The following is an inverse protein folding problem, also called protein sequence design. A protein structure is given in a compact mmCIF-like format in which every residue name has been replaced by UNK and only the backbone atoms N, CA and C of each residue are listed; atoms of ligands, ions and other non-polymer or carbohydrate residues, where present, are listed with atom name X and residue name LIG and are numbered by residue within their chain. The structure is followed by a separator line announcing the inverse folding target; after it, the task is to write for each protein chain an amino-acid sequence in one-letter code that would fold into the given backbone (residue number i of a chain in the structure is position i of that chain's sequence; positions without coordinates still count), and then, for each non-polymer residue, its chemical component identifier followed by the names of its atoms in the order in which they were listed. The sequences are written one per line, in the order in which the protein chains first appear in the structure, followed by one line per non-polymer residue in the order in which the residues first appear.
data_IF_968319810378
#
_entry.id   IF_968319810378
#
_cell.length_a   1.000
_cell.length_b   1.000
_cell.length_c   1.000
_cell.angle_alpha   90.00
_cell.angle_beta   90.00
_cell.angle_gamma   90.00
#
_symmetry.space_group_name_H-M   'P 1'
#
loop_
_entity.id
_entity.type
_entity.pdbx_description
1 polymer ?
#
# COMPACT_ATOMS: atom_id res chain seq x y z
N UNK A 1 3.11 18.11 -7.87
CA UNK A 1 3.20 16.52 -7.73
C UNK A 1 2.60 15.46 -7.89
N UNK A 2 2.17 15.03 -8.57
CA UNK A 2 1.14 13.76 -8.05
C UNK A 2 1.62 12.35 -8.06
N UNK A 3 1.81 11.54 -7.20
CA UNK A 3 2.40 10.09 -7.10
C UNK A 3 1.37 9.15 -6.41
N UNK A 4 1.58 8.33 -7.84
CA UNK A 4 1.30 6.68 -7.29
C UNK A 4 1.62 5.77 -5.92
N UNK A 5 0.98 5.94 -4.93
CA UNK A 5 1.60 5.60 -3.87
C UNK A 5 1.61 3.99 -4.05
N UNK A 6 0.78 2.93 -4.56
CA UNK A 6 1.04 1.77 -4.67
C UNK A 6 0.93 1.38 -6.06
N UNK A 7 2.47 0.32 -6.26
CA UNK A 7 2.53 0.03 -7.61
C UNK A 7 3.20 -1.30 -7.34
N UNK A 8 3.45 -2.02 -8.27
CA UNK A 8 4.39 -3.31 -8.30
C UNK A 8 5.03 -3.24 -9.23
N UNK A 9 6.36 -3.88 -9.08
CA UNK A 9 6.97 -4.44 -10.53
C UNK A 9 7.56 -6.37 -10.20
N UNK A 10 7.72 -6.92 -11.24
CA UNK A 10 8.25 -8.60 -11.24
C UNK A 10 8.82 -8.94 -12.44
N UNK A 11 9.56 -10.25 -11.96
CA UNK A 11 9.80 -11.01 -12.98
C UNK A 11 9.13 -12.65 -12.72
N UNK A 12 8.29 -12.84 -13.49
CA UNK A 12 8.12 -14.57 -13.05
C UNK A 12 8.62 -15.31 -13.12
N UNK A 13 9.91 -15.77 -14.13
CA UNK A 13 11.25 -15.94 -13.61
C UNK A 13 11.74 -16.21 -11.73
N UNK A 14 11.30 -15.35 -11.13
CA UNK A 14 11.80 -15.13 -9.84
C UNK A 14 10.56 -15.50 -9.36
N UNK A 15 9.60 -16.11 -9.40
CA UNK A 15 8.40 -16.37 -8.87
C UNK A 15 7.87 -17.99 -9.14
N UNK A 16 8.75 -18.82 -9.01
CA UNK A 16 8.03 -19.74 -9.68
C UNK A 16 7.27 -20.72 -8.21
N UNK A 17 6.27 -21.04 -8.61
CA UNK A 17 4.80 -21.73 -7.80
C UNK A 17 4.62 -20.02 -6.66
N UNK A 18 4.88 -19.24 -6.93
CA UNK A 18 4.37 -18.22 -6.33
C UNK A 18 3.46 -17.12 -6.65
N UNK A 19 2.43 -16.35 -6.42
CA UNK A 19 1.81 -14.83 -6.67
C UNK A 19 2.22 -14.48 -7.37
N UNK A 20 1.87 -13.87 -8.89
CA UNK A 20 0.61 -14.56 -9.69
C UNK A 20 0.64 -16.09 -10.29
N UNK A 21 -0.59 -16.64 -10.26
CA UNK A 21 -0.35 -18.09 -10.69
C UNK A 21 -0.78 -17.58 -12.49
N UNK A 22 -0.49 -18.63 -13.20
CA UNK A 22 -0.93 -18.37 -14.90
C UNK A 22 -2.37 -18.32 -14.71
N UNK A 23 -3.16 -18.89 -14.01
CA UNK A 23 -4.66 -18.40 -14.19
C UNK A 23 -5.15 -17.03 -13.94
N UNK A 24 -4.54 -16.43 -13.35
CA UNK A 24 -4.51 -14.88 -13.55
C UNK A 24 -3.48 -14.49 -14.91
N UNK A 25 -4.58 -13.98 -15.96
CA UNK A 25 -3.39 -14.00 -17.60
C UNK A 25 -2.89 -12.83 -17.40
N UNK A 26 -4.20 -11.85 -17.10
CA UNK A 26 -3.38 -9.86 -17.33
C UNK A 26 -2.87 -9.68 -16.72
N UNK A 27 -2.10 -10.44 -15.22
CA UNK A 27 -0.97 -10.20 -14.85
C UNK A 27 0.10 -11.32 -14.57
N UNK A 28 0.04 -12.20 -15.39
CA UNK A 28 0.76 -13.57 -15.50
C UNK A 28 1.96 -13.18 -16.59
N UNK A 29 2.87 -11.94 -16.37
CA UNK A 29 3.79 -11.82 -16.96
C UNK A 29 4.90 -10.65 -16.43
N UNK A 30 6.04 -10.59 -16.60
CA UNK A 30 7.17 -9.46 -16.17
C UNK A 30 6.53 -7.86 -16.70
N UNK A 31 6.07 -7.58 -15.27
CA UNK A 31 5.80 -5.98 -15.22
C UNK A 31 7.20 -5.18 -14.84
N UNK A 32 7.82 -4.18 -15.67
CA UNK A 32 8.75 -3.32 -15.41
C UNK A 32 8.42 -2.10 -15.34
N UNK A 33 9.66 -1.15 -15.22
CA UNK A 33 9.55 0.35 -15.37
C UNK A 33 9.07 0.89 -16.58
N UNK A 34 9.50 0.47 -17.46
CA UNK A 34 9.23 0.64 -19.32
C UNK A 34 7.55 0.13 -19.38
N UNK A 35 6.72 -0.70 -18.49
CA UNK A 35 5.84 -0.86 -18.58
C UNK A 35 4.58 0.46 -18.28
N UNK A 36 4.72 0.97 -17.14
CA UNK A 36 4.41 1.63 -16.25
C UNK A 36 4.69 2.93 -17.07
N UNK A 37 5.91 3.46 -17.30
CA UNK A 37 6.27 4.68 -17.58
C UNK A 37 5.53 5.52 -18.65
N UNK A 38 4.83 4.54 -19.61
CA UNK A 38 3.99 5.34 -20.39
C UNK A 38 2.58 5.84 -20.02
N UNK A 39 2.10 4.72 -18.80
CA UNK A 39 0.82 5.22 -17.96
C UNK A 39 0.77 6.53 -17.39
N UNK A 40 2.05 6.87 -16.55
CA UNK A 40 2.02 7.67 -15.26
C UNK A 40 2.45 8.80 -16.60
N UNK A 41 3.22 8.99 -18.13
CA UNK A 41 2.77 10.21 -18.75
C UNK A 41 1.99 10.43 -19.26
N UNK A 42 1.00 9.83 -19.66
CA UNK A 42 -0.49 9.89 -20.25
C UNK A 42 -1.33 10.02 -18.78
N UNK A 43 -1.13 9.98 -17.47
CA UNK A 43 -2.42 10.24 -16.31
C UNK A 43 -1.73 11.49 -16.01
N UNK A 44 -0.22 11.79 -16.21
CA UNK A 44 0.25 13.02 -15.34
C UNK A 44 1.03 12.71 -14.23
N UNK A 45 1.34 11.85 -13.78
CA UNK A 45 1.63 11.17 -12.81
C UNK A 45 3.37 11.13 -12.50
N UNK A 46 3.70 12.16 -11.24
CA UNK A 46 5.47 12.50 -11.65
C UNK A 46 6.47 11.52 -10.92
N UNK A 47 5.67 10.50 -10.41
CA UNK A 47 6.56 9.66 -9.45
C UNK A 47 5.41 8.53 -8.77
N UNK A 48 6.00 7.31 -8.20
CA UNK A 48 5.43 6.08 -7.62
C UNK A 48 6.08 5.82 -6.11
N UNK A 49 5.22 5.11 -5.36
CA UNK A 49 6.24 4.66 -4.30
C UNK A 49 6.46 2.97 -4.73
N UNK A 50 6.95 2.09 -5.11
CA UNK A 50 7.19 0.96 -5.14
C UNK A 50 6.98 -0.62 -4.00
N UNK A 51 5.99 -0.74 -3.88
CA UNK A 51 5.94 -2.01 -3.45
C UNK A 51 6.04 -3.52 -3.01
N UNK A 52 6.81 -3.93 -2.30
CA UNK A 52 6.87 -5.64 -2.37
C UNK A 52 5.99 -6.18 -2.36
N UNK A 53 6.44 -7.76 -3.38
CA UNK A 53 5.51 -8.86 -3.58
C UNK A 53 5.59 -9.87 -3.26
N UNK A 54 6.61 -9.93 -2.56
CA UNK A 54 7.49 -11.34 -1.88
C UNK A 54 7.86 -10.91 -0.67
N UNK A 55 8.04 -12.01 0.33
CA UNK A 55 8.58 -12.30 1.37
C UNK A 55 9.66 -12.49 1.78
N UNK A 56 10.10 -11.80 0.73
CA UNK A 56 11.96 -11.85 0.50
C UNK A 56 12.74 -10.79 0.70
N UNK A 57 14.06 -10.74 1.47
CA UNK A 57 14.93 -9.49 1.40
C UNK A 57 15.66 -9.07 -0.12
N UNK A 58 15.32 -10.58 -1.07
CA UNK A 58 15.57 -10.55 -2.54
C UNK A 58 14.69 -9.21 -3.38
N UNK A 59 13.54 -9.76 -2.85
CA UNK A 59 12.05 -9.11 -3.88
C UNK A 59 12.88 -6.94 -3.28
N UNK A 60 12.93 -6.97 -1.94
CA UNK A 60 13.50 -5.86 -1.68
C UNK A 60 14.63 -5.16 -2.06
N UNK A 61 15.61 -5.89 -2.18
CA UNK A 61 16.85 -5.24 -3.18
C UNK A 61 16.44 -5.01 -4.67
N UNK A 62 16.06 -5.76 -5.02
CA UNK A 62 14.63 -5.89 -6.42
C UNK A 62 14.30 -4.71 -6.77
N UNK A 63 13.91 -4.40 -5.92
CA UNK A 63 13.03 -2.75 -6.06
C UNK A 63 14.10 -1.78 -5.77
N UNK A 64 14.63 -1.96 -4.82
CA UNK A 64 15.64 -0.49 -4.05
C UNK A 64 17.02 -0.68 -5.72
N UNK A 65 16.95 -1.77 -6.41
CA UNK A 65 17.82 -1.91 -7.09
C UNK A 65 17.24 -0.98 -8.68
N UNK A 66 15.94 -1.35 -9.10
CA UNK A 66 14.84 -0.46 -10.17
C UNK A 66 14.56 0.66 -9.40
N UNK A 67 14.78 1.27 -8.06
CA UNK A 67 14.55 2.78 -8.09
C UNK A 67 15.83 3.49 -7.79
N UNK A 68 16.97 3.01 -7.92
CA UNK A 68 18.03 3.46 -7.97
C UNK A 68 18.54 3.79 -10.08
N UNK A 69 18.11 3.26 -10.46
CA UNK A 69 18.01 3.05 -11.85
C UNK A 69 16.76 4.17 -12.70
N UNK A 70 15.72 4.22 -12.03
CA UNK A 70 14.77 4.69 -12.36
C UNK A 70 14.26 5.84 -11.26
N UNK A 71 14.46 7.25 -11.85
CA UNK A 71 14.20 8.13 -10.76
C UNK A 71 12.76 8.72 -10.52
N UNK A 72 11.51 7.98 -11.25
CA UNK A 72 10.49 8.30 -11.21
C UNK A 72 9.60 7.56 -9.92
N UNK A 73 10.28 6.26 -9.39
CA UNK A 73 10.37 5.84 -8.51
C UNK A 73 11.38 6.39 -7.07
N UNK A 74 9.89 6.91 -6.49
CA UNK A 74 10.65 8.13 -4.94
C UNK A 74 10.67 7.63 -3.81
N UNK A 75 10.01 6.33 -3.67
CA UNK A 75 10.37 5.22 -2.68
C UNK A 75 9.50 3.83 -2.52
N UNK A 76 10.50 3.01 -1.91
CA UNK A 76 10.29 1.52 -1.70
C UNK A 76 9.61 1.49 -0.48
N UNK A 77 8.54 0.47 -0.25
CA UNK A 77 8.37 -0.33 0.38
C UNK A 77 8.45 -1.77 0.90
N UNK A 78 9.40 -2.02 1.23
CA UNK A 78 9.62 -3.70 1.32
C UNK A 78 9.76 -4.33 2.23
N UNK A 79 10.15 -5.71 2.33
CA UNK A 79 9.78 -6.63 3.22
C UNK A 79 10.98 -7.17 4.16
N UNK A 80 10.87 -7.10 5.24
CA UNK A 80 12.16 -8.07 6.39
C UNK A 80 11.15 -8.76 7.19
N UNK A 81 11.58 -10.18 7.93
CA UNK A 81 11.36 -10.58 8.79
C UNK A 81 10.73 -9.45 10.48
N UNK A 82 9.59 -9.07 10.69
CA UNK A 82 9.64 -8.31 11.63
C UNK A 82 9.54 -8.94 13.06
N UNK A 83 9.84 -10.39 12.97
CA UNK A 83 9.93 -11.17 14.03
C UNK A 83 11.03 -11.67 14.52
N UNK A 84 11.61 -11.75 13.16
CA UNK A 84 13.28 -12.15 13.40
C UNK A 84 14.32 -11.84 14.42
N UNK A 85 14.86 -13.32 15.35
CA UNK A 85 15.63 -12.69 15.98
C UNK A 85 16.72 -11.54 16.08
N UNK A 86 17.36 -10.98 14.68
CA UNK A 86 17.86 -10.10 14.22
C UNK A 86 17.64 -9.19 13.61
N UNK A 87 15.82 -8.81 13.76
CA UNK A 87 15.24 -7.74 13.21
C UNK A 87 15.82 -6.79 13.08
N UNK A 88 16.58 -6.38 13.98
CA UNK A 88 17.11 -4.37 14.09
C UNK A 88 18.36 -4.58 13.38
N UNK A 89 19.06 -5.51 12.83
CA UNK A 89 20.23 -5.16 12.14
C UNK A 89 19.91 -5.49 10.64
N UNK A 90 18.53 -5.79 10.07
CA UNK A 90 18.16 -6.05 8.92
C UNK A 90 17.40 -4.87 8.90
N UNK A 91 16.36 -4.32 9.46
CA UNK A 91 16.11 -2.89 9.49
C UNK A 91 17.16 -1.92 9.34
N UNK A 92 18.07 -2.01 9.85
CA UNK A 92 19.50 -0.74 9.84
C UNK A 92 20.05 -0.90 8.86
N UNK A 93 19.98 -2.39 8.31
CA UNK A 93 21.10 -2.21 7.03
C UNK A 93 20.10 -2.10 5.48
N UNK A 94 18.94 -2.67 5.48
CA UNK A 94 18.22 -1.76 4.46
C UNK A 94 17.82 -0.60 4.65
N UNK A 95 17.59 0.02 6.16
CA UNK A 95 17.33 1.60 6.48
C UNK A 95 18.77 2.35 5.73
N UNK A 96 20.13 2.22 5.37
CA UNK A 96 20.45 2.59 5.06
C UNK A 96 20.24 3.26 2.84
N UNK A 97 19.78 2.35 2.82
CA UNK A 97 19.14 3.27 1.40
C UNK A 97 18.17 4.08 1.41
N UNK A 98 18.56 5.23 0.76
CA UNK A 98 17.84 6.15 0.86
C UNK A 98 16.36 6.56 0.34
N UNK A 99 16.08 5.17 -0.71
CA UNK A 99 14.76 4.84 -0.84
C UNK A 99 13.52 4.19 -0.33
N UNK A 100 14.19 3.41 0.79
CA UNK A 100 13.50 2.58 1.52
C UNK A 100 12.86 3.56 2.76
N UNK A 101 11.31 3.14 2.35
CA UNK A 101 10.54 4.18 3.04
C UNK A 101 9.76 3.23 4.12
N UNK A 102 9.47 2.30 3.71
CA UNK A 102 9.21 1.60 4.71
C UNK A 102 8.59 -0.38 4.63
N UNK A 103 8.02 -0.77 5.74
CA UNK A 103 7.63 -2.53 5.53
C UNK A 103 6.19 -2.87 5.30
N UNK A 104 6.20 -4.02 4.16
CA UNK A 104 4.37 -4.26 4.33
C UNK A 104 4.86 -5.92 4.79
N UNK A 105 4.39 -6.65 5.86
CA UNK A 105 4.41 -7.92 6.24
C UNK A 105 2.85 -8.85 5.47
N UNK A 106 2.97 -9.45 4.86
CA UNK A 106 1.86 -10.18 3.98
C UNK A 106 0.63 -10.65 5.22
N UNK A 107 0.19 -10.11 5.81
CA UNK A 107 -0.61 -10.46 6.88
C UNK A 107 -1.74 -11.16 6.78
N UNK A 108 -2.53 -10.58 5.20
CA UNK A 108 -3.28 -11.13 4.51
C UNK A 108 -3.68 -12.84 4.12
N UNK A 109 -2.44 -12.99 4.02
CA UNK A 109 -1.69 -15.01 3.46
C UNK A 109 -1.79 -15.43 4.93
N UNK A 110 -1.38 -15.21 5.59
CA UNK A 110 -1.40 -15.40 7.41
C UNK A 110 -2.30 -15.92 8.41
N UNK A 111 -2.48 -17.45 8.86
CA UNK A 111 -3.28 -17.89 9.61
C UNK A 111 -3.46 -17.28 10.43
N UNK A 112 -2.26 -16.29 11.65
CA UNK A 112 -2.76 -15.73 12.55
C UNK A 112 -3.27 -14.27 12.69
N UNK A 113 -4.43 -14.32 12.64
CA UNK A 113 -5.59 -12.93 12.85
C UNK A 113 -4.65 -11.77 13.47
N UNK A 114 -4.07 -12.38 14.36
CA UNK A 114 -3.63 -11.65 15.78
C UNK A 114 -1.97 -11.44 15.60
N UNK A 115 -1.13 -11.49 14.15
CA UNK A 115 0.03 -11.40 14.08
C UNK A 115 0.75 -10.35 14.54
N UNK A 116 0.02 -9.27 14.04
CA UNK A 116 -0.18 -8.01 14.05
C UNK A 116 0.04 -6.95 15.36
N UNK A 117 -0.72 -7.63 16.28
CA UNK A 117 -0.48 -7.27 17.96
C UNK A 117 0.42 -8.14 18.77
N UNK A 118 1.44 -9.00 17.98
CA UNK A 118 2.18 -9.70 19.06
C UNK A 118 2.96 -9.09 19.63
N UNK A 119 3.13 -8.77 20.93
CA UNK A 119 4.97 -7.72 21.92
C UNK A 119 6.16 -8.44 21.03
N UNK A 120 6.20 -9.51 19.93
CA UNK A 120 7.43 -9.68 19.44
C UNK A 120 7.91 -8.83 18.26
N UNK A 121 6.68 -8.35 17.72
CA UNK A 121 7.03 -6.95 16.73
C UNK A 121 7.68 -5.40 17.71
N UNK A 122 7.25 -5.29 18.62
CA UNK A 122 7.96 -4.17 19.30
C UNK A 122 9.34 -3.55 18.85
N UNK A 123 10.27 -4.86 19.03
CA UNK A 123 11.60 -4.20 18.77
C UNK A 123 12.01 -4.12 17.51
N UNK A 124 11.23 -4.35 16.34
CA UNK A 124 11.57 -3.95 15.44
C UNK A 124 10.61 -2.76 14.51
N UNK A 125 9.48 -2.36 15.78
CA UNK A 125 8.97 -1.52 14.92
C UNK A 125 9.43 -0.32 15.78
N UNK A 126 10.54 -0.34 17.12
CA UNK A 126 11.07 0.63 17.80
C UNK A 126 12.39 0.79 16.55
N UNK A 127 12.48 0.03 16.19
CA UNK A 127 13.73 0.56 15.14
C UNK A 127 13.23 0.98 14.05
N UNK A 128 12.07 0.70 13.25
CA UNK A 128 11.44 1.29 12.42
C UNK A 128 11.24 3.15 12.57
N UNK A 129 10.75 3.17 13.79
CA UNK A 129 10.36 4.64 13.87
C UNK A 129 11.48 5.28 14.14
N UNK A 130 13.12 4.64 14.76
CA UNK A 130 14.18 5.36 14.97
C UNK A 130 14.65 6.03 13.56
N UNK A 131 14.43 4.72 12.25
CA UNK A 131 14.96 5.50 10.71
C UNK A 131 13.88 5.78 10.40
N UNK A 132 13.06 6.31 11.05
CA UNK A 132 11.82 7.19 9.91
C UNK A 132 11.07 6.47 9.04
N UNK A 133 11.20 5.15 8.99
CA UNK A 133 10.21 4.14 8.13
C UNK A 133 8.81 4.09 8.88
N UNK A 134 7.90 3.49 7.59
CA UNK A 134 6.35 3.58 7.83
C UNK A 134 6.02 1.97 7.72
N UNK A 135 5.15 1.78 8.00
CA UNK A 135 4.24 0.29 7.92
C UNK A 135 3.37 0.48 7.11
N UNK A 136 2.88 -0.33 6.32
CA UNK A 136 2.01 -0.29 5.35
C UNK A 136 0.95 -1.80 5.75
N UNK A 137 0.02 -1.98 5.95
CA UNK A 137 -1.34 -2.74 6.59
C UNK A 137 -2.00 -3.19 5.53
N UNK A 138 -1.05 -4.13 4.79
CA UNK A 138 -1.86 -5.40 3.79
C UNK A 138 -2.42 -6.16 4.56
N UNK A 139 -4.13 -6.27 4.81
CA UNK A 139 -5.00 -6.26 5.85
C UNK A 139 -6.33 -6.46 5.30
N UNK A 140 -6.89 -7.47 6.01
CA UNK A 140 -8.35 -7.76 5.79
C UNK A 140 -9.41 -7.18 6.74
N UNK A 141 -10.77 -7.54 6.92
CA UNK A 141 -11.04 -6.97 7.82
C UNK A 141 -11.77 -7.62 9.39
N UNK A 142 -11.25 -8.70 9.23
CA UNK A 142 -10.69 -9.81 10.51
C UNK A 142 -9.40 -9.38 10.92
N UNK A 143 -8.41 -8.10 10.47
CA UNK A 143 -7.29 -7.78 10.99
C UNK A 143 -7.38 -6.38 11.65
N UNK A 144 -8.39 -6.23 11.67
CA UNK A 144 -8.65 -4.16 11.97
C UNK A 144 -8.86 -4.00 13.37
N UNK A 145 -9.08 -5.03 14.08
CA UNK A 145 -9.32 -5.25 15.60
C UNK A 145 -7.63 -5.32 16.12
N UNK A 146 -7.16 -5.87 15.65
CA UNK A 146 -5.99 -6.08 16.65
C UNK A 146 -4.85 -5.37 15.48
N UNK A 147 -5.09 -5.00 14.50
CA UNK A 147 -4.30 -4.01 13.88
C UNK A 147 -4.76 -2.19 14.77
N UNK A 148 -5.77 -2.24 15.63
CA UNK A 148 -6.41 -0.60 16.22
C UNK A 148 -4.92 -0.70 17.53
N UNK A 149 -5.49 -2.37 18.31
CA UNK A 149 -4.35 -2.50 19.62
C UNK A 149 -2.74 -1.70 18.62
N UNK A 150 -2.51 -2.31 17.84
CA UNK A 150 -1.28 -2.37 17.47
C UNK A 150 -1.13 -0.76 17.45
N UNK A 151 -1.98 -0.28 16.75
CA UNK A 151 -1.31 1.70 16.60
C UNK A 151 -1.83 1.96 17.46
N UNK A 152 -2.25 2.00 18.67
CA UNK A 152 -2.66 2.44 19.90
C UNK A 152 -1.17 1.99 20.58
N UNK A 153 -0.69 0.97 20.24
CA UNK A 153 0.40 0.57 21.08
C UNK A 153 1.72 1.49 20.69
N UNK A 154 1.75 1.84 19.23
CA UNK A 154 2.88 2.09 18.89
C UNK A 154 2.58 3.70 18.19
N UNK A 155 2.46 4.35 18.78
CA UNK A 155 1.32 6.28 18.56
C UNK A 155 1.97 7.16 17.28
N UNK A 156 3.95 6.16 17.92
CA UNK A 156 4.87 7.20 16.90
C UNK A 156 5.05 6.78 15.32
N UNK A 157 4.52 5.52 15.41
CA UNK A 157 5.13 4.51 13.92
C UNK A 157 3.85 5.40 13.19
N UNK A 158 3.97 5.66 12.07
CA UNK A 158 3.30 6.30 11.14
C UNK A 158 2.54 4.63 10.45
N UNK A 159 1.71 4.69 10.10
CA UNK A 159 0.51 3.23 9.25
C UNK A 159 0.09 3.81 8.22
N UNK A 160 -0.09 2.91 7.48
CA UNK A 160 -1.01 3.33 6.19
C UNK A 160 -1.88 1.75 5.71
N UNK A 161 -2.99 1.77 6.25
CA UNK A 161 -3.74 0.90 5.61
C UNK A 161 -3.89 0.57 4.01
N UNK A 162 -3.66 -0.59 3.48
CA UNK A 162 -3.78 -0.88 2.01
C UNK A 162 -5.08 -1.15 1.87
N UNK A 163 -5.46 -0.62 0.57
CA UNK A 163 -6.67 -0.47 -0.21
C UNK A 163 -7.94 -0.64 0.92
N UNK A 164 -8.07 0.30 1.39
CA UNK A 164 -9.16 0.30 2.77
C UNK A 164 -9.30 -1.04 2.80
N UNK A 165 -8.23 -1.94 3.58
CA UNK A 165 -8.66 -3.07 4.04
C UNK A 165 -9.38 -4.13 3.18
N UNK A 166 -9.45 -4.05 2.03
CA UNK A 166 -9.70 -4.80 1.33
C UNK A 166 -11.76 -5.12 1.66
N UNK A 167 -12.28 -4.09 1.36
CA UNK A 167 -13.87 -3.99 2.06
C UNK A 167 -14.66 -4.88 1.19
N UNK A 168 -15.31 -5.94 1.78
CA UNK A 168 -15.76 -7.20 0.94
C UNK A 168 -16.91 -6.42 -0.21
N UNK A 169 -16.63 -5.85 -1.00
CA UNK A 169 -17.44 -5.01 -2.19
C UNK A 169 -18.51 -5.96 -3.05
N UNK A 170 -17.81 -7.47 -3.72
CA UNK A 170 -18.72 -8.02 -4.33
C UNK A 170 -19.46 -8.69 -3.59
N UNK A 171 -19.56 -8.79 -1.73
CA UNK A 171 -20.66 -9.86 -1.47
C UNK A 171 -21.81 -8.27 -0.97
N UNK A 172 -20.87 -6.84 -1.12
CA UNK A 172 -22.11 -5.67 -0.67
C UNK A 172 -22.29 -5.59 0.58
N UNK A 173 -20.91 -5.85 1.56
CA UNK A 173 -20.96 -6.16 2.92
C UNK A 173 -20.39 -4.39 3.33
N UNK A 174 -21.46 -4.19 4.12
CA UNK A 174 -20.38 -2.51 4.37
C UNK A 174 -20.02 -2.52 5.59
N UNK A 175 -21.30 -2.60 7.12
CA UNK A 175 -21.36 -2.17 7.91
C UNK A 175 -20.35 -2.78 8.59
N UNK A 176 -19.72 -3.88 8.66
CA UNK A 176 -19.16 -4.69 9.91
C UNK A 176 -17.51 -4.16 9.54
N UNK A 177 -16.98 -3.47 8.38
CA UNK A 177 -15.90 -2.94 7.42
C UNK A 177 -16.38 -1.63 8.02
N UNK A 178 -16.88 -0.69 7.97
CA UNK A 178 -17.01 0.95 8.51
C UNK A 178 -16.58 1.01 9.74
N UNK A 179 -17.80 0.24 10.62
CA UNK A 179 -17.69 0.09 12.14
C UNK A 179 -16.11 0.19 12.51
N UNK A 180 -15.14 -0.93 11.94
CA UNK A 180 -13.83 -0.99 12.64
C UNK A 180 -13.16 -0.07 11.99
N UNK A 181 -12.90 0.42 10.52
CA UNK A 181 -12.62 1.60 9.65
C UNK A 181 -12.65 3.24 10.67
N UNK A 182 -13.86 3.19 11.26
CA UNK A 182 -14.00 4.97 12.03
C UNK A 182 -12.86 4.33 13.07
N UNK A 183 -13.02 3.08 13.67
CA UNK A 183 -12.15 3.46 14.67
C UNK A 183 -10.91 3.41 15.00
N UNK A 184 -10.11 3.04 13.56
CA UNK A 184 -8.84 3.51 13.13
C UNK A 184 -8.40 4.49 12.64
N UNK A 185 -9.64 5.25 11.77
CA UNK A 185 -9.26 6.56 11.35
C UNK A 185 -9.59 7.67 12.48
N UNK A 186 -9.79 7.43 13.70
CA UNK A 186 -9.79 8.08 14.97
C UNK A 186 -8.27 8.31 15.38
N UNK A 187 -7.46 7.55 15.12
CA UNK A 187 -5.83 7.67 15.02
C UNK A 187 -5.19 8.56 14.21
N UNK A 188 -4.25 9.14 15.13
CA UNK A 188 -3.87 10.28 14.32
C UNK A 188 -2.28 9.89 13.56
N UNK A 189 -2.15 8.59 13.64
CA UNK A 189 -1.01 8.30 13.06
C UNK A 189 -1.39 7.07 12.08
N UNK A 190 -2.77 6.85 11.59
CA UNK A 190 -2.91 6.01 10.39
C UNK A 190 -3.83 6.89 9.61
N UNK A 191 -3.56 6.25 8.13
CA UNK A 191 -3.72 6.99 7.03
C UNK A 191 -4.21 5.76 6.40
N UNK A 192 -4.77 5.72 5.12
CA UNK A 192 -5.48 5.25 4.22
C UNK A 192 -5.21 4.94 2.99
N UNK A 193 -5.06 4.06 2.36
CA UNK A 193 -4.75 4.08 0.91
C UNK A 193 -6.52 4.01 -0.08
N UNK A 194 -6.42 5.10 -1.08
CA UNK A 194 -7.41 4.95 -1.94
C UNK A 194 -6.77 4.35 -2.74
N UNK A 195 -6.84 2.75 -3.07
CA UNK A 195 -5.73 1.72 -4.23
C UNK A 195 -7.00 0.76 -4.31
N UNK A 196 -6.75 -0.20 -5.25
CA UNK A 196 -7.06 -1.81 -4.72
C UNK A 196 -8.81 -2.02 -4.87
N UNK A 197 -9.67 -1.33 -4.98
CA UNK A 197 -10.64 -1.23 -4.97
C UNK A 197 -11.24 -1.84 -5.36
N UNK A 198 -11.14 -1.92 -7.05
CA UNK A 198 -11.46 -1.76 -8.37
C UNK A 198 -11.63 -4.11 -8.07
N UNK A 199 -10.55 -4.44 -7.63
CA UNK A 199 -10.28 -6.35 -7.21
C UNK A 199 -11.54 -6.58 -6.47
N UNK A 200 -11.53 -5.37 -5.44
CA UNK A 200 -12.27 -6.47 -4.00
C UNK A 200 -14.06 -5.93 -5.07
N UNK A 201 -14.22 -5.90 -5.88
CA UNK A 201 -15.76 -5.81 -6.64
C UNK A 201 -16.23 -6.73 -7.11
N UNK A 202 -15.42 -7.95 -7.19
CA UNK A 202 -15.39 -9.15 -8.15
C UNK A 202 -15.92 -8.66 -9.47
N UNK A 203 -17.42 -9.49 -10.16
CA UNK A 203 -18.40 -9.59 -11.11
C UNK A 203 -18.82 -8.18 -10.77
N UNK A 204 -18.81 -7.41 -9.72
CA UNK A 204 -20.11 -5.94 -9.60
C UNK A 204 -19.11 -4.76 -10.82
N UNK A 205 -20.22 -3.82 -11.41
CA UNK A 205 -19.35 -2.94 -12.00
C UNK A 205 -18.64 -1.93 -10.74
N UNK A 206 -18.26 -1.43 -12.14
CA UNK A 206 -17.00 -0.19 -11.38
C UNK A 206 -17.31 0.98 -10.36
N UNK A 207 -18.48 1.24 -10.59
CA UNK A 207 -19.43 2.28 -9.93
C UNK A 207 -20.01 1.57 -8.07
N UNK A 208 -19.67 0.07 -8.50
CA UNK A 208 -20.14 -0.41 -7.12
C UNK A 208 -19.09 0.12 -5.87
N UNK A 209 -17.79 0.49 -6.32
CA UNK A 209 -16.58 1.00 -5.45
C UNK A 209 -16.82 2.09 -4.45
N UNK A 210 -17.60 2.98 -5.29
CA UNK A 210 -17.69 4.71 -4.66
C UNK A 210 -18.06 4.99 -3.15
N UNK A 211 -19.36 4.12 -2.85
CA UNK A 211 -19.62 4.04 -1.43
C UNK A 211 -18.53 3.78 -0.54
N UNK A 212 -17.57 2.59 -0.54
CA UNK A 212 -16.46 2.40 -0.05
C UNK A 212 -15.39 4.10 -0.42
N UNK A 213 -15.08 4.37 -1.10
CA UNK A 213 -14.12 5.10 -1.24
C UNK A 213 -14.53 6.74 -0.52
N UNK A 214 -15.94 6.93 -1.13
CA UNK A 214 -15.86 8.15 -0.37
C UNK A 214 -16.02 8.01 1.10
N UNK A 215 -16.38 6.56 1.83
CA UNK A 215 -16.40 6.15 3.00
C UNK A 215 -14.89 6.43 3.93
N UNK A 216 -14.16 5.84 2.79
CA UNK A 216 -12.60 6.51 3.18
C UNK A 216 -11.86 7.49 3.49
N UNK A 217 -12.12 8.36 2.53
CA UNK A 217 -12.76 9.68 2.40
C UNK A 217 -12.75 10.91 3.67
N UNK A 218 -14.52 10.27 3.94
CA UNK A 218 -15.16 10.71 5.13
C UNK A 218 -14.88 10.10 6.71
N UNK A 219 -14.21 8.94 6.50
CA UNK A 219 -13.75 8.82 7.71
C UNK A 219 -12.57 9.23 8.18
N UNK A 220 -11.49 8.88 7.26
CA UNK A 220 -10.15 9.41 7.48
C UNK A 220 -9.69 10.86 7.36
N UNK A 221 -10.58 11.82 6.37
CA UNK A 221 -10.30 13.49 5.64
C UNK A 221 -9.17 13.73 4.78
N UNK A 222 -8.98 14.55 4.49
CA UNK A 222 -8.07 14.97 3.60
C UNK A 222 -6.89 14.75 3.35
N UNK A 223 -6.32 15.05 4.61
CA UNK A 223 -4.83 14.93 5.01
C UNK A 223 -4.48 13.24 5.24
N UNK A 224 -5.61 12.49 5.47
CA UNK A 224 -4.95 10.78 5.69
C UNK A 224 -5.31 10.11 5.02
N UNK A 225 -6.03 10.78 3.59
CA UNK A 225 -5.74 9.80 2.62
C UNK A 225 -4.93 9.82 1.48
N UNK A 226 -3.99 8.93 0.83
CA UNK A 226 -3.70 8.66 -0.31
C UNK A 226 -3.95 7.49 -1.51
N UNK A 227 -4.05 8.55 -2.30
CA UNK A 227 -4.32 7.89 -3.87
C UNK A 227 -3.03 6.39 -4.13
N UNK A 228 -3.28 5.47 -4.96
CA UNK A 228 -2.17 4.65 -5.15
C UNK A 228 -3.48 4.02 -6.58
N UNK A 229 -2.26 3.70 -7.32
CA UNK A 229 -3.00 2.48 -8.86
C UNK A 229 -3.45 1.26 -8.71
N UNK A 230 -2.56 0.40 -7.53
CA UNK A 230 -2.54 -1.31 -7.66
C UNK A 230 -2.06 -1.62 -8.53
N UNK A 231 -1.80 -0.76 -9.60
CA UNK A 231 -1.18 -1.57 -10.51
C UNK A 231 0.24 -2.70 -10.60
N UNK A 232 0.35 -3.82 -11.08
CA UNK A 232 -0.22 -4.14 -12.77
C UNK A 232 -1.47 -4.65 -12.15
N UNK A 233 -2.32 -5.33 -10.70
CA UNK A 233 -3.18 -6.03 -9.82
C UNK A 233 -3.95 -4.96 -10.47
N UNK A 234 -4.57 -3.92 -10.76
CA UNK A 234 -5.48 -3.45 -11.60
C UNK A 234 -5.79 -4.05 -12.44
N UNK A 235 -4.98 -4.57 -13.36
CA UNK A 235 -5.55 -4.91 -14.93
C UNK A 235 -6.51 -6.02 -14.72
N UNK A 236 -6.26 -6.44 -13.61
CA UNK A 236 -7.64 -7.71 -13.22
C UNK A 236 -9.08 -7.04 -13.36
N UNK A 237 -9.26 -6.16 -12.94
CA UNK A 237 -10.54 -5.00 -12.77
C UNK A 237 -10.66 -4.08 -13.69
N UNK A 238 -9.71 -2.90 -14.15
CA UNK A 238 -9.59 -1.61 -14.22
C UNK A 238 -8.40 -1.31 -15.61
N UNK A 239 -8.74 -0.41 -16.16
CA UNK A 239 -7.11 0.64 -16.68
C UNK A 239 -6.71 1.28 -15.59
N UNK A 240 -5.56 1.75 -15.90
CA UNK A 240 -4.86 2.88 -14.84
C UNK A 240 -5.57 4.22 -15.09
N UNK A 241 -5.88 5.12 -16.16
CA UNK A 241 -6.33 5.96 -16.59
C UNK A 241 -7.98 6.17 -16.03
N UNK A 242 -8.60 5.44 -15.87
CA UNK A 242 -9.96 5.13 -15.61
C UNK A 242 -10.01 4.64 -14.27
N UNK A 243 -9.46 3.86 -13.37
CA UNK A 243 -9.36 4.38 -11.67
C UNK A 243 -8.60 5.48 -11.46
N UNK A 244 -7.77 6.69 -11.89
CA UNK A 244 -7.38 7.83 -11.60
C UNK A 244 -8.21 8.69 -11.69
N UNK A 245 -8.94 8.54 -13.19
CA UNK A 245 -10.36 9.69 -13.26
C UNK A 245 -11.40 9.39 -12.11
N UNK A 246 -11.86 7.97 -11.91
CA UNK A 246 -12.84 8.11 -11.24
C UNK A 246 -12.38 8.08 -9.62
N UNK A 247 -11.54 8.24 -9.11
CA UNK A 247 -10.90 8.63 -8.00
C UNK A 247 -11.00 10.81 -7.51
N UNK A 248 -10.71 10.87 -8.70
CA UNK A 248 -10.82 12.18 -9.23
C UNK A 248 -12.18 13.07 -9.14
N UNK A 249 -12.76 11.67 -9.84
CA UNK A 249 -14.66 12.55 -9.51
C UNK A 249 -15.24 11.79 -8.02
N UNK A 250 -14.43 11.28 -7.27
CA UNK A 250 -15.07 11.07 -5.63
C UNK A 250 -14.03 11.97 -5.07
N UNK A 251 -13.48 12.18 -4.65
CA UNK A 251 -12.60 13.20 -3.86
C UNK A 251 -12.75 14.63 -4.75
N UNK A 252 -13.13 15.60 -3.82
CA UNK A 252 -13.59 17.13 -3.98
C UNK A 252 -12.33 17.65 -4.31
N UNK A 253 -12.56 18.07 -5.22
CA UNK A 253 -11.66 18.90 -6.05
C UNK A 253 -10.05 19.38 -5.20
N UNK A 254 -11.17 20.51 -4.07
CA UNK A 254 -9.79 21.21 -3.05
C UNK A 254 -8.95 20.36 -2.20
N UNK A 255 -9.08 19.27 -2.61
CA UNK A 255 -8.36 17.84 -1.84
C UNK A 255 -7.34 17.43 -3.05
N UNK A 256 -7.49 17.72 -4.16
CA UNK A 256 -6.66 16.46 -4.71
C UNK A 256 -4.89 16.92 -4.70
N UNK A 257 -5.03 18.29 -4.49
CA UNK A 257 -3.06 18.48 -4.25
C UNK A 257 -2.78 17.59 -3.22
N UNK A 258 -3.73 17.28 -2.13
CA UNK A 258 -3.37 16.53 -0.70
C UNK A 258 -3.25 14.71 -0.91
N UNK A 259 -4.68 14.73 -1.65
CA UNK A 259 -4.86 13.43 -1.75
C UNK A 259 -4.17 12.68 -3.06
N UNK A 260 -3.79 12.92 -4.21
CA UNK A 260 -3.12 12.49 -5.13
C UNK A 260 -1.46 12.70 -4.89
N UNK A 261 -0.61 12.87 -4.29
CA UNK A 261 0.70 13.25 -4.34
C UNK A 261 0.91 13.98 -2.97
N UNK A 262 0.39 15.19 -1.81
CA UNK A 262 0.69 15.71 -1.12
C UNK A 262 0.84 14.86 0.33
N UNK A 263 0.01 14.00 0.67
CA UNK A 263 -0.06 13.12 1.60
C UNK A 263 0.71 11.91 1.25
N UNK A 264 1.29 11.60 0.50
CA UNK A 264 2.19 10.50 -0.03
C UNK A 264 3.52 10.90 0.37
N UNK A 265 3.95 12.40 -0.19
CA UNK A 265 5.20 12.85 -0.05
C UNK A 265 5.24 13.28 1.48
N UNK A 266 4.53 13.50 2.42
CA UNK A 266 4.69 13.56 3.76
C UNK A 266 4.87 12.59 4.29
N UNK A 267 4.03 11.13 4.19
CA UNK A 267 4.10 10.03 5.03
C UNK A 267 5.14 9.50 4.66
N UNK A 268 5.43 9.34 3.33
CA UNK A 268 6.93 8.35 2.96
C UNK A 268 8.59 9.27 3.44
N UNK A 269 7.78 10.26 3.21
CA UNK A 269 9.49 11.14 3.25
C UNK A 269 9.81 11.50 2.29
N UNK A 270 9.46 11.62 0.68
CA UNK A 270 9.93 11.23 -0.74
C UNK A 270 10.18 12.94 -0.61
N UNK A 271 11.72 12.79 -1.33
CA UNK A 271 12.73 13.54 -1.74
C UNK A 271 11.73 14.12 -3.19
N UNK A 272 12.10 15.61 -3.35
CA UNK A 272 12.03 15.81 -5.09
C UNK A 272 13.35 15.01 -5.90
N UNK A 273 12.67 15.23 -7.08
CA UNK A 273 14.04 14.58 -8.10
C UNK A 273 14.66 15.78 -8.73
#
# INVERSE_FOLDING_TARGET
MRIDAHQHFWRIADRTGQWPGPELEAIHRDFLPDDLRPLLEEAGVDGTVLVQTMETQADTQFMLDLADNHPFILGVVGWTDLKASDVQENIRQLASHSKLKGFRPMLQDMGDDRWIDDPALDVGIATMIEHDLVFDALVLPRHLAPLCNFARRHQKLQIVIDHGAKPPIAEGRFIDWYARMKALAALPNVHCKLSGLLTEAGDQKPQSVRPYAETIFDLFGPDHVIWGSDWPVLRLAGEYGAWLRQCLDIVPAEHHSAVFGGNAKRFYRLKEI
#
